data_IF_501094724594
#
_entry.id   IF_501094724594
#
_cell.length_a   1.000
_cell.length_b   1.000
_cell.length_c   1.000
_cell.angle_alpha   90.00
_cell.angle_beta   90.00
_cell.angle_gamma   90.00
#
_symmetry.space_group_name_H-M   'P 1'
#
loop_
_entity.id
_entity.type
_entity.pdbx_description
1 polymer ?
#
# COMPACT_ATOMS: atom_id res chain seq x y z
N UNK A 1 19.52 29.37 -45.29
CA UNK A 1 20.17 28.34 -44.36
C UNK A 1 20.02 28.15 -42.82
N UNK A 2 19.81 30.01 -42.47
CA UNK A 2 19.88 30.02 -40.81
C UNK A 2 18.99 29.66 -40.15
N UNK A 3 17.22 29.75 -41.05
CA UNK A 3 15.66 29.61 -40.96
C UNK A 3 15.19 28.12 -40.93
N UNK A 4 16.12 27.72 -42.16
CA UNK A 4 15.64 25.82 -41.96
C UNK A 4 16.75 25.19 -40.63
N UNK A 5 18.00 25.57 -39.99
CA UNK A 5 18.35 24.92 -39.00
C UNK A 5 17.43 25.78 -37.69
N UNK A 6 16.70 27.11 -37.38
CA UNK A 6 16.14 27.35 -36.32
C UNK A 6 15.08 26.58 -36.54
N UNK A 7 14.52 25.95 -37.83
CA UNK A 7 12.85 25.38 -37.80
C UNK A 7 13.28 23.89 -37.12
N UNK A 8 14.89 23.67 -37.41
CA UNK A 8 14.63 21.78 -37.36
C UNK A 8 15.27 21.73 -35.80
N UNK A 9 15.95 22.91 -35.36
CA UNK A 9 16.04 22.57 -33.76
C UNK A 9 15.15 22.91 -32.62
N UNK A 10 14.21 23.99 -33.03
CA UNK A 10 12.78 24.23 -33.03
C UNK A 10 11.54 22.74 -32.80
N UNK A 11 11.68 21.98 -33.68
CA UNK A 11 11.37 20.66 -33.66
C UNK A 11 11.45 19.47 -32.97
N UNK A 12 12.95 19.74 -32.86
CA UNK A 12 13.72 18.84 -31.94
C UNK A 12 13.21 19.15 -30.65
N UNK A 13 13.20 20.02 -29.78
CA UNK A 13 12.94 20.53 -28.88
C UNK A 13 11.68 20.00 -28.53
N UNK A 14 10.32 20.73 -29.17
CA UNK A 14 9.08 19.94 -28.89
C UNK A 14 8.69 18.73 -29.13
N UNK A 15 9.35 17.47 -29.92
CA UNK A 15 9.88 16.27 -30.02
C UNK A 15 10.34 15.74 -28.63
N UNK A 16 11.25 16.49 -28.05
CA UNK A 16 12.06 15.85 -26.77
C UNK A 16 10.72 16.27 -25.42
N UNK A 17 10.48 17.64 -25.93
CA UNK A 17 9.27 17.59 -24.90
C UNK A 17 7.84 16.97 -24.51
N UNK A 18 7.73 16.31 -26.43
CA UNK A 18 6.69 15.35 -26.10
C UNK A 18 6.57 14.45 -25.83
N UNK A 19 7.77 13.56 -25.89
CA UNK A 19 8.34 12.42 -25.24
C UNK A 19 8.51 12.35 -23.68
N UNK A 20 9.28 13.34 -23.28
CA UNK A 20 9.15 13.40 -22.29
C UNK A 20 8.03 13.56 -21.38
N UNK A 21 6.86 14.49 -21.96
CA UNK A 21 5.66 14.21 -21.13
C UNK A 21 4.39 12.99 -21.76
N UNK A 22 4.75 12.42 -22.71
CA UNK A 22 4.33 11.00 -22.84
C UNK A 22 4.68 10.05 -21.53
N UNK A 23 6.19 10.11 -21.44
CA UNK A 23 6.91 9.11 -20.52
C UNK A 23 6.39 10.05 -18.94
N UNK A 24 5.68 10.72 -18.76
CA UNK A 24 5.36 11.30 -17.69
C UNK A 24 3.66 10.75 -17.44
N UNK A 25 3.34 10.82 -18.64
CA UNK A 25 2.05 10.40 -18.54
C UNK A 25 1.79 8.50 -18.29
N UNK A 26 2.86 8.04 -19.19
CA UNK A 26 3.16 6.58 -19.07
C UNK A 26 3.04 6.45 -17.53
N UNK A 27 4.08 7.08 -16.66
CA UNK A 27 4.30 7.00 -15.20
C UNK A 27 3.05 7.11 -14.69
N UNK A 28 2.08 8.69 -15.06
CA UNK A 28 1.26 8.57 -14.17
C UNK A 28 -0.32 8.18 -14.08
N UNK A 29 -0.19 6.94 -15.30
CA UNK A 29 -1.52 6.00 -15.77
C UNK A 29 -0.88 5.13 -15.22
N UNK A 30 0.43 4.23 -15.32
CA UNK A 30 0.76 3.10 -14.39
C UNK A 30 0.48 2.75 -13.08
N UNK A 31 -0.25 3.43 -12.04
CA UNK A 31 -0.22 3.24 -10.81
C UNK A 31 -1.27 1.84 -11.03
N UNK A 32 -1.28 0.48 -11.02
CA UNK A 32 -2.01 -0.39 -11.33
C UNK A 32 -2.01 -1.83 -12.34
N UNK A 33 -1.10 -1.17 -13.31
CA UNK A 33 -1.53 -2.41 -14.47
C UNK A 33 0.28 -3.17 -13.92
N UNK A 34 0.57 -2.91 -13.11
CA UNK A 34 2.22 -3.40 -13.24
C UNK A 34 2.75 -4.29 -12.65
N UNK A 35 1.74 -5.51 -11.89
CA UNK A 35 2.11 -6.78 -11.85
C UNK A 35 1.90 -7.54 -13.27
N UNK A 36 1.17 -8.44 -13.73
CA UNK A 36 0.77 -8.94 -14.57
C UNK A 36 1.66 -8.54 -15.96
N UNK A 37 0.98 -7.64 -16.75
CA UNK A 37 1.41 -7.29 -17.74
C UNK A 37 3.34 -7.16 -17.86
N UNK A 38 3.39 -6.24 -16.80
CA UNK A 38 5.07 -6.15 -16.61
C UNK A 38 5.95 -7.22 -16.23
N UNK A 39 5.29 -8.21 -15.53
CA UNK A 39 6.03 -9.44 -15.58
C UNK A 39 5.66 -10.63 -16.69
N UNK A 40 4.75 -10.25 -17.37
CA UNK A 40 4.82 -11.00 -18.73
C UNK A 40 5.51 -10.46 -19.54
N UNK A 41 5.91 -8.83 -19.88
CA UNK A 41 6.95 -8.45 -20.42
C UNK A 41 8.41 -8.93 -20.16
N UNK A 42 8.75 -8.81 -18.54
CA UNK A 42 10.17 -8.94 -17.85
C UNK A 42 10.53 -11.00 -18.19
N UNK A 43 8.91 -11.57 -18.38
CA UNK A 43 9.21 -13.18 -18.58
C UNK A 43 9.41 -13.39 -20.17
N UNK A 44 9.57 -12.69 -20.75
CA UNK A 44 9.45 -12.15 -22.21
C UNK A 44 10.88 -12.04 -22.27
N UNK A 45 11.19 -11.07 -21.71
CA UNK A 45 12.87 -10.36 -21.95
C UNK A 45 13.63 -11.31 -21.62
N UNK A 46 12.93 -12.16 -20.63
CA UNK A 46 13.91 -13.03 -19.63
C UNK A 46 14.05 -14.45 -20.57
N UNK A 47 13.24 -14.74 -21.82
CA UNK A 47 13.21 -16.01 -22.46
C UNK A 47 14.39 -15.19 -23.50
N UNK A 48 14.82 -14.37 -23.78
CA UNK A 48 15.81 -14.15 -24.62
C UNK A 48 16.91 -14.71 -24.12
N UNK A 49 17.68 -15.18 -25.34
CA UNK A 49 19.38 -15.03 -25.23
C UNK A 49 20.31 -14.16 -24.33
N UNK A 50 19.86 -13.45 -23.61
CA UNK A 50 20.84 -12.18 -23.12
C UNK A 50 21.59 -13.14 -21.87
N UNK A 51 22.83 -12.49 -21.62
CA UNK A 51 23.71 -13.00 -21.21
C UNK A 51 23.25 -12.66 -19.39
N UNK A 52 23.15 -13.66 -18.18
CA UNK A 52 22.63 -13.56 -17.18
C UNK A 52 22.65 -12.22 -15.83
N UNK A 53 23.69 -11.27 -16.51
CA UNK A 53 23.59 -10.27 -15.49
C UNK A 53 23.33 -9.14 -16.22
N UNK A 54 22.39 -9.25 -17.55
CA UNK A 54 21.61 -8.43 -17.92
C UNK A 54 19.89 -8.47 -18.09
N UNK A 55 20.01 -9.55 -17.41
CA UNK A 55 18.09 -10.07 -17.11
C UNK A 55 18.00 -9.14 -16.18
N UNK A 56 16.75 -8.84 -15.79
CA UNK A 56 15.95 -8.25 -15.25
C UNK A 56 15.83 -9.51 -13.67
N UNK A 57 16.35 -8.86 -12.73
CA UNK A 57 15.10 -9.66 -11.44
C UNK A 57 13.58 -9.28 -11.24
N UNK A 58 13.48 -10.70 -11.38
CA UNK A 58 12.22 -10.79 -11.34
C UNK A 58 11.53 -11.38 -10.04
N UNK A 59 11.92 -11.27 -9.26
CA UNK A 59 12.06 -12.04 -7.99
C UNK A 59 10.57 -11.68 -7.50
N UNK A 60 10.05 -10.47 -7.41
CA UNK A 60 8.97 -10.20 -7.29
C UNK A 60 7.45 -10.25 -7.76
N UNK A 61 7.94 -10.82 -9.24
CA UNK A 61 6.69 -11.54 -10.26
C UNK A 61 5.98 -12.54 -10.00
N UNK A 62 6.32 -12.77 -8.64
CA UNK A 62 5.15 -14.40 -8.70
C UNK A 62 4.81 -14.38 -7.01
N UNK A 63 5.06 -13.02 -6.50
CA UNK A 63 4.17 -12.71 -5.32
C UNK A 63 2.30 -12.56 -5.45
N UNK A 64 2.25 -13.64 -5.63
CA UNK A 64 0.46 -13.82 -5.47
C UNK A 64 -0.15 -13.50 -3.87
N UNK A 65 -0.08 -12.03 -3.89
CA UNK A 65 -0.81 -12.01 -2.79
C UNK A 65 -2.32 -12.44 -3.27
N UNK A 66 -2.50 -13.44 -2.24
CA UNK A 66 -3.68 -14.48 -2.32
C UNK A 66 -4.71 -13.36 -0.96
N UNK A 67 -4.96 -12.93 -1.07
CA UNK A 67 -5.65 -12.32 0.29
C UNK A 67 -6.56 -13.26 0.92
N UNK A 68 -5.83 -14.31 1.24
CA UNK A 68 -6.38 -15.56 2.16
C UNK A 68 -7.41 -15.43 3.00
N UNK A 69 -8.82 -15.37 3.07
CA UNK A 69 -9.40 -15.41 4.35
C UNK A 69 -9.13 -15.83 5.32
N UNK A 70 -8.50 -15.16 6.45
CA UNK A 70 -7.87 -16.18 7.43
C UNK A 70 -9.07 -16.50 9.06
N UNK A 71 -9.50 -17.59 9.40
CA UNK A 71 -10.60 -17.29 10.52
C UNK A 71 -10.01 -17.85 11.68
N UNK A 72 -9.96 -16.84 12.68
CA UNK A 72 -9.62 -16.86 14.08
C UNK A 72 -10.15 -17.12 14.98
N UNK A 73 -10.04 -18.52 15.26
CA UNK A 73 -10.20 -19.88 16.15
C UNK A 73 -10.09 -18.80 18.05
N UNK A 74 -9.85 -17.67 17.97
CA UNK A 74 -9.90 -16.92 19.21
C UNK A 74 -10.23 -15.61 19.20
N UNK A 75 -11.03 -15.29 20.51
CA UNK A 75 -11.76 -13.73 20.42
C UNK A 75 -10.31 -13.22 19.64
N UNK A 76 -10.99 -12.19 19.17
CA UNK A 76 -10.32 -10.83 19.01
C UNK A 76 -10.26 -10.00 19.69
N UNK A 77 -8.88 -9.15 19.95
CA UNK A 77 -8.60 -7.91 20.52
C UNK A 77 -7.71 -7.31 20.07
N UNK A 78 -7.48 -6.01 20.75
CA UNK A 78 -6.87 -4.65 19.74
C UNK A 78 -5.32 -4.98 19.79
N UNK A 79 -4.83 -5.79 20.68
CA UNK A 79 -3.42 -6.48 20.90
C UNK A 79 -3.10 -7.38 19.35
N UNK A 80 -4.11 -8.53 19.28
CA UNK A 80 -4.20 -9.06 17.84
C UNK A 80 -4.19 -8.22 16.86
N UNK A 81 -5.62 -7.74 16.61
CA UNK A 81 -5.54 -6.51 15.69
C UNK A 81 -4.55 -5.75 15.19
N UNK A 82 -3.45 -5.08 16.07
CA UNK A 82 -2.40 -4.43 15.98
C UNK A 82 -1.22 -4.94 15.61
N UNK A 83 -1.34 -6.14 15.95
CA UNK A 83 -0.22 -7.24 15.34
C UNK A 83 -0.44 -7.42 13.94
N UNK A 84 -1.76 -7.80 13.24
CA UNK A 84 -2.11 -7.61 11.86
C UNK A 84 -1.84 -6.20 10.86
N UNK A 85 -2.11 -5.65 11.91
CA UNK A 85 -1.68 -4.24 11.36
C UNK A 85 -0.17 -4.19 11.00
N UNK A 86 0.33 -4.20 12.20
CA UNK A 86 2.01 -4.09 12.30
C UNK A 86 2.61 -4.63 10.95
N UNK A 87 2.17 -6.27 10.80
CA UNK A 87 2.71 -7.30 9.79
C UNK A 87 2.18 -6.90 8.48
N UNK A 88 1.35 -6.28 8.43
CA UNK A 88 0.58 -5.96 7.12
C UNK A 88 1.47 -4.52 6.92
N UNK A 89 1.68 -3.48 7.90
CA UNK A 89 2.50 -2.33 6.76
C UNK A 89 4.31 -2.81 6.83
N UNK A 90 4.74 -3.64 7.88
CA UNK A 90 6.10 -4.51 7.30
C UNK A 90 6.15 -4.86 6.48
N UNK A 91 5.50 -5.68 5.96
CA UNK A 91 5.62 -6.34 4.81
C UNK A 91 5.20 -5.31 3.38
N UNK A 92 4.78 -4.28 3.51
CA UNK A 92 4.11 -3.41 2.66
C UNK A 92 5.01 -2.57 2.24
N UNK A 93 5.85 -1.73 3.54
CA UNK A 93 6.41 -0.65 3.33
C UNK A 93 8.01 -1.08 3.06
N UNK A 94 8.27 -1.95 2.93
CA UNK A 94 9.60 -2.66 2.47
C UNK A 94 9.69 -2.68 0.83
N UNK A 95 9.13 -1.52 0.07
CA UNK A 95 9.20 -1.18 -1.17
C UNK A 95 8.44 -1.92 -2.62
N UNK A 96 7.04 -2.59 -1.88
CA UNK A 96 6.00 -2.86 -2.87
C UNK A 96 5.68 -1.90 -3.88
N UNK A 97 6.36 -1.22 -5.01
CA UNK A 97 6.09 0.12 -5.64
C UNK A 97 4.67 0.38 -5.69
N UNK A 98 4.10 1.25 -5.06
CA UNK A 98 2.58 1.70 -5.69
C UNK A 98 1.43 1.18 -5.76
N UNK A 99 1.35 -0.22 -5.24
CA UNK A 99 0.71 -1.15 -5.39
C UNK A 99 -0.78 -1.21 -3.84
N UNK A 100 -1.34 -1.04 -4.21
CA UNK A 100 -2.40 -1.10 -2.81
C UNK A 100 -2.96 -2.90 -2.76
N UNK A 101 -2.82 -3.05 -1.37
CA UNK A 101 -3.34 -4.60 -1.37
C UNK A 101 -3.61 -5.06 0.34
N UNK A 102 -4.71 -6.09 0.00
CA UNK A 102 -5.72 -6.00 1.31
C UNK A 102 -4.61 -7.12 2.06
N UNK A 103 -4.29 -7.17 2.70
CA UNK A 103 -3.04 -8.02 3.53
C UNK A 103 -3.43 -9.41 4.25
N UNK A 104 -4.83 -8.40 4.71
CA UNK A 104 -5.74 -9.95 5.80
C UNK A 104 -7.18 -9.45 5.46
N UNK A 105 -8.10 -10.63 5.45
CA UNK A 105 -9.61 -10.84 5.56
C UNK A 105 -9.81 -11.80 6.71
N UNK A 106 -9.80 -10.92 7.91
CA UNK A 106 -9.82 -11.91 9.02
C UNK A 106 -11.47 -12.10 8.98
N UNK A 107 -11.90 -13.27 9.85
CA UNK A 107 -12.84 -13.67 9.89
C UNK A 107 -12.99 -14.12 11.53
N UNK A 108 -14.10 -13.01 12.29
CA UNK A 108 -14.17 -13.80 13.58
C UNK A 108 -15.05 -13.83 14.13
N UNK A 109 -14.72 -15.02 15.09
CA UNK A 109 -16.06 -15.52 15.76
C UNK A 109 -16.02 -14.69 16.97
N UNK A 110 -15.49 -13.86 17.66
CA UNK A 110 -15.98 -13.53 18.59
C UNK A 110 -14.88 -11.90 19.25
N UNK A 111 -15.72 -10.92 19.39
CA UNK A 111 -14.73 -9.79 19.41
C UNK A 111 -14.58 -9.34 20.89
N UNK A 112 -13.43 -9.83 21.81
CA UNK A 112 -13.09 -9.51 23.08
C UNK A 112 -13.43 -7.79 24.22
N UNK A 113 -14.76 -7.97 24.28
CA UNK A 113 -15.00 -6.49 24.45
C UNK A 113 -15.61 -5.49 22.92
N UNK A 114 -15.02 -3.97 23.43
CA UNK A 114 -15.23 -3.21 21.75
C UNK A 114 -13.84 -2.36 21.68
N UNK A 115 -13.26 -3.04 20.69
CA UNK A 115 -12.10 -2.09 19.82
C UNK A 115 -12.69 -0.86 19.39
N UNK A 116 -11.94 0.14 19.29
CA UNK A 116 -12.16 1.14 19.07
C UNK A 116 -11.05 1.91 18.29
N UNK A 117 -11.21 2.85 17.05
CA UNK A 117 -9.78 3.91 16.89
C UNK A 117 -9.27 4.45 18.12
N UNK A 118 -10.29 5.13 18.65
CA UNK A 118 -9.30 5.78 20.73
C UNK A 118 -8.36 4.14 21.27
N UNK A 119 -8.31 3.25 21.67
CA UNK A 119 -8.50 2.32 22.10
C UNK A 119 -7.01 1.67 21.65
N UNK A 120 -7.51 1.42 19.95
CA UNK A 120 -5.80 0.87 19.34
C UNK A 120 -5.49 1.93 18.93
N UNK A 121 -5.46 3.16 18.74
CA UNK A 121 -4.65 4.53 18.67
C UNK A 121 -3.76 4.38 20.29
N UNK A 122 -4.28 4.15 21.57
CA UNK A 122 -3.82 4.13 23.14
C UNK A 122 -2.77 2.99 23.20
N UNK A 123 -2.76 1.67 21.89
CA UNK A 123 -2.28 0.91 22.01
C UNK A 123 -0.99 0.89 21.23
N UNK A 124 -0.78 2.21 19.78
CA UNK A 124 0.26 2.18 19.18
C UNK A 124 0.95 3.02 20.18
N UNK A 125 0.53 4.07 20.86
CA UNK A 125 1.17 4.75 21.85
C UNK A 125 2.20 4.35 22.52
N UNK A 126 1.27 3.23 23.54
CA UNK A 126 2.04 2.22 24.59
C UNK A 126 3.12 1.07 24.17
N UNK A 127 3.00 0.92 22.41
CA UNK A 127 3.99 0.30 21.74
C UNK A 127 5.53 0.80 21.61
N UNK A 128 5.08 2.45 21.39
CA UNK A 128 6.10 3.09 20.87
C UNK A 128 5.99 2.90 19.28
N UNK A 129 5.15 2.58 18.57
CA UNK A 129 4.76 2.12 16.94
C UNK A 129 4.40 3.89 16.44
N UNK A 130 3.88 4.93 17.33
CA UNK A 130 3.82 6.44 16.79
C UNK A 130 4.73 6.78 15.32
N UNK A 131 5.98 6.22 15.32
CA UNK A 131 6.70 7.09 14.15
C UNK A 131 6.50 6.10 12.69
N UNK A 132 5.89 4.76 13.24
CA UNK A 132 5.81 3.71 12.22
C UNK A 132 4.43 4.04 11.51
N UNK A 133 3.06 3.54 12.60
CA UNK A 133 1.89 3.75 12.09
C UNK A 133 1.73 4.94 12.97
N UNK A 134 1.37 6.18 12.69
CA UNK A 134 1.50 7.32 13.31
C UNK A 134 -0.36 7.15 13.17
N UNK A 135 -1.05 7.57 13.99
CA UNK A 135 -2.60 8.19 14.20
C UNK A 135 -3.19 9.47 14.55
N UNK A 136 -2.90 10.60 14.17
CA UNK A 136 -3.23 11.93 14.88
C UNK A 136 -4.48 12.36 14.65
N UNK A 137 -4.88 12.03 13.78
CA UNK A 137 -6.40 12.36 13.32
C UNK A 137 -7.14 10.93 13.69
N UNK A 138 -7.87 11.11 14.90
CA UNK A 138 -9.07 9.89 15.21
C UNK A 138 -10.48 10.43 14.76
N UNK A 139 -11.63 10.04 13.94
CA UNK A 139 -12.54 10.41 13.95
C UNK A 139 -13.34 10.28 14.97
N UNK A 140 -13.09 10.66 16.22
CA UNK A 140 -13.69 10.76 17.43
C UNK A 140 -13.99 11.95 18.27
N UNK A 141 -15.12 12.29 18.25
CA UNK A 141 -15.14 14.12 18.78
C UNK A 141 -14.97 14.08 20.13
N UNK A 142 -13.70 14.53 20.16
CA UNK A 142 -12.90 15.37 21.44
C UNK A 142 -12.13 14.16 21.96
N UNK A 143 -11.81 13.08 21.11
CA UNK A 143 -10.89 12.02 21.47
C UNK A 143 -9.26 13.08 22.30
N UNK A 144 -9.01 12.88 23.14
CA UNK A 144 -7.59 13.60 23.57
C UNK A 144 -6.30 12.43 23.16
N UNK A 145 -6.33 11.22 22.58
CA UNK A 145 -5.10 10.31 22.20
C UNK A 145 -5.09 10.64 20.51
N UNK A 146 -3.90 11.01 20.66
CA UNK A 146 -3.25 11.16 19.10
C UNK A 146 -1.53 10.09 19.29
N UNK A 147 -1.42 9.87 18.42
CA UNK A 147 0.06 8.92 18.20
C UNK A 147 1.13 9.93 16.89
N UNK A 148 1.75 9.97 17.12
CA UNK A 148 2.74 10.88 16.22
C UNK A 148 2.31 12.06 15.40
N UNK A 149 2.77 12.45 14.32
CA UNK A 149 2.67 14.00 13.84
C UNK A 149 2.21 13.76 12.63
N UNK A 150 1.45 12.68 12.10
CA UNK A 150 1.17 12.60 10.96
C UNK A 150 -0.65 11.46 10.80
N UNK A 151 -1.05 11.20 9.65
CA UNK A 151 -2.00 9.94 9.91
C UNK A 151 -1.76 9.15 8.77
N UNK A 152 -1.34 7.89 8.85
CA UNK A 152 -1.16 7.05 8.43
C UNK A 152 -2.17 5.86 8.68
N UNK A 153 -2.66 5.88 9.40
CA UNK A 153 -4.38 4.94 9.64
C UNK A 153 -5.32 5.83 9.18
N UNK A 154 -6.20 4.70 8.82
CA UNK A 154 -7.53 5.34 8.49
C UNK A 154 -8.60 4.09 8.69
N UNK A 155 -9.06 4.70 9.89
CA UNK A 155 -10.01 3.65 10.56
C UNK A 155 -11.46 3.84 9.56
N UNK A 156 -12.25 2.62 9.29
CA UNK A 156 -13.47 2.70 8.62
C UNK A 156 -14.67 2.23 8.66
N UNK A 157 -14.73 0.88 9.89
CA UNK A 157 -15.25 -0.52 10.27
C UNK A 157 -16.05 0.44 11.85
N UNK A 158 -15.89 1.92 12.02
CA UNK A 158 -16.17 2.26 13.80
C UNK A 158 -16.18 1.59 14.79
N UNK A 159 -16.83 1.10 15.56
CA UNK A 159 -16.76 0.20 17.22
C UNK A 159 -16.93 -1.57 16.61
N UNK A 160 -15.64 -2.23 16.69
CA UNK A 160 -15.92 -3.44 16.45
C UNK A 160 -15.93 -4.32 17.27
N UNK A 161 -17.60 -4.73 17.54
CA UNK A 161 -17.64 -5.37 18.99
C UNK A 161 -18.90 -6.38 18.08
N UNK A 162 -19.18 -7.84 19.10
CA UNK A 162 -20.18 -8.92 18.76
C UNK A 162 -19.18 -9.68 18.04
N UNK A 163 -20.12 -11.09 17.57
CA UNK A 163 -19.70 -12.23 16.87
C UNK A 163 -19.97 -12.56 15.40
N UNK A 164 -19.52 -12.89 14.94
CA UNK A 164 -19.30 -13.23 13.06
C UNK A 164 -18.73 -12.18 12.44
N UNK A 165 -17.86 -11.47 12.95
CA UNK A 165 -17.31 -9.81 12.50
C UNK A 165 -16.04 -10.24 10.59
N UNK A 166 -16.96 -9.41 10.70
CA UNK A 166 -15.18 -9.52 9.38
C UNK A 166 -14.70 -7.92 9.15
N UNK A 167 -12.95 -8.34 9.15
CA UNK A 167 -12.31 -7.07 9.31
C UNK A 167 -11.21 -7.05 8.39
N UNK A 168 -11.28 -6.37 7.10
CA UNK A 168 -10.18 -6.23 6.41
C UNK A 168 -9.03 -4.97 6.68
N UNK A 169 -8.05 -5.85 6.72
CA UNK A 169 -6.59 -5.03 6.86
C UNK A 169 -5.89 -4.62 5.83
N UNK A 170 -5.69 -3.60 4.93
CA UNK A 170 -5.33 -3.42 3.67
C UNK A 170 -4.17 -2.08 4.15
N UNK A 171 -3.64 -2.59 2.86
CA UNK A 171 -2.26 -0.62 3.04
C UNK A 171 -2.73 -0.38 1.73
N UNK A 172 -2.84 0.82 1.56
CA UNK A 172 -2.96 1.93 0.81
C UNK A 172 -1.61 2.61 0.09
N UNK A 173 -1.06 1.82 -1.07
CA UNK A 173 -0.04 2.62 -1.65
C UNK A 173 -0.03 3.91 -2.33
N UNK A 174 -0.97 4.54 -2.24
CA UNK A 174 -1.60 5.92 -2.98
C UNK A 174 -1.41 6.82 -2.06
N UNK A 175 -1.83 6.74 -1.28
CA UNK A 175 -1.76 7.88 0.14
C UNK A 175 -0.85 7.10 1.28
N UNK A 176 -0.07 5.97 1.28
CA UNK A 176 0.99 5.29 2.06
C UNK A 176 0.49 5.37 3.34
N UNK A 177 -1.12 4.62 3.51
CA UNK A 177 -1.96 4.49 4.92
C UNK A 177 -2.22 2.99 4.95
N UNK A 178 -2.40 2.87 6.47
CA UNK A 178 -2.98 1.39 6.59
C UNK A 178 -4.51 1.67 6.37
N UNK A 179 -5.45 1.01 6.20
CA UNK A 179 -6.83 1.16 6.13
C UNK A 179 -7.67 -0.05 6.94
N UNK A 180 -8.34 -0.11 8.17
CA UNK A 180 -8.74 -1.07 8.46
C UNK A 180 -10.44 -0.68 8.67
N UNK A 181 -11.10 -1.18 7.70
CA UNK A 181 -12.26 -1.31 6.82
C UNK A 181 -13.43 -2.88 7.34
#
# INVERSE_FOLDING_TARGET
MVELAFKTIAELIVALFAVAFFLLIIEGMLPGATGNTFCGIGNAISALPIPHHLKPSLDQCGLKHTSARQELQYPLDDATLLQYAEECWENNDEGMGGMTYTCYELFVWEVSGTITEETFTSLLEERGLCDTIPNNFLDVEKSGTDCGASNRLLWKIGDISGEEVTIIVKYNAFDHRLEII
#
